data_IF_830616380728
#
_entry.id   IF_830616380728
#
_cell.length_a   1.000
_cell.length_b   1.000
_cell.length_c   1.000
_cell.angle_alpha   90.00
_cell.angle_beta   90.00
_cell.angle_gamma   90.00
#
_symmetry.space_group_name_H-M   'P 1'
#
loop_
_entity.id
_entity.type
_entity.pdbx_description
1 polymer ?
#
# COMPACT_ATOMS: atom_id res chain seq x y z
N UNK A 1 -70.38 -3.30 42.85
CA UNK A 1 -71.69 -4.29 42.63
C UNK A 1 -70.88 -4.86 41.27
N UNK A 2 -71.04 -6.88 41.50
CA UNK A 2 -70.43 -7.73 42.68
C UNK A 2 -69.18 -8.72 41.63
N UNK A 3 -68.29 -8.86 42.72
CA UNK A 3 -68.29 -10.27 43.11
C UNK A 3 -67.31 -11.58 42.57
N UNK A 4 -65.86 -12.04 42.80
CA UNK A 4 -65.65 -13.02 43.92
C UNK A 4 -64.82 -14.22 42.59
N UNK A 5 -64.02 -15.28 42.88
CA UNK A 5 -63.11 -15.42 43.65
C UNK A 5 -62.55 -16.67 43.18
N UNK A 6 -60.99 -16.69 44.01
CA UNK A 6 -60.20 -17.86 44.38
C UNK A 6 -60.10 -18.96 43.58
N UNK A 7 -59.21 -19.97 43.39
CA UNK A 7 -58.04 -20.44 44.38
C UNK A 7 -56.63 -20.71 43.79
N UNK A 8 -55.19 -20.63 44.26
CA UNK A 8 -54.29 -21.76 44.25
C UNK A 8 -53.94 -22.51 44.90
N UNK A 9 -52.69 -23.24 44.94
CA UNK A 9 -51.54 -23.09 44.50
C UNK A 9 -50.98 -24.32 43.97
N UNK A 10 -49.50 -24.63 43.32
CA UNK A 10 -48.44 -25.64 43.97
C UNK A 10 -47.39 -25.28 43.19
N UNK A 11 -45.74 -25.43 43.65
CA UNK A 11 -44.73 -24.73 43.55
C UNK A 11 -44.03 -26.35 44.32
N UNK A 12 -42.95 -26.42 43.92
CA UNK A 12 -41.20 -25.07 43.66
C UNK A 12 -40.04 -25.87 42.62
N UNK A 13 -39.44 -24.99 42.98
CA UNK A 13 -37.59 -25.15 42.19
C UNK A 13 -37.01 -24.08 42.15
N UNK A 14 -36.51 -23.61 43.60
CA UNK A 14 -35.52 -22.04 43.26
C UNK A 14 -34.59 -22.53 44.29
N UNK A 15 -32.97 -23.07 44.22
CA UNK A 15 -32.36 -22.93 45.14
C UNK A 15 -31.43 -22.08 44.87
N UNK A 16 -31.38 -21.46 46.42
CA UNK A 16 -30.42 -20.22 46.58
C UNK A 16 -28.80 -20.61 46.81
N UNK A 17 -27.98 -19.59 47.56
CA UNK A 17 -26.48 -19.87 47.37
C UNK A 17 -26.33 -19.45 49.09
N UNK A 18 -24.78 -20.04 49.52
CA UNK A 18 -24.23 -20.09 50.80
C UNK A 18 -22.91 -19.40 50.56
N UNK A 19 -22.63 -18.38 51.73
CA UNK A 19 -21.14 -18.22 52.11
C UNK A 19 -20.56 -18.73 53.38
N UNK A 20 -19.28 -19.19 53.27
CA UNK A 20 -18.33 -18.98 54.04
C UNK A 20 -16.71 -19.17 54.29
N UNK A 21 -16.65 -18.53 55.26
CA UNK A 21 -14.78 -17.84 55.54
C UNK A 21 -13.76 -19.21 55.77
N UNK A 22 -12.50 -18.31 55.55
CA UNK A 22 -11.26 -18.76 55.04
C UNK A 22 -10.89 -19.83 57.03
N UNK A 23 -9.87 -20.78 56.33
CA UNK A 23 -8.98 -21.19 57.40
C UNK A 23 -7.37 -20.64 56.71
N UNK A 24 -6.39 -20.23 57.71
CA UNK A 24 -4.70 -19.34 57.36
C UNK A 24 -3.80 -21.00 57.87
N UNK A 25 -2.97 -21.21 57.36
CA UNK A 25 -1.70 -21.69 57.86
C UNK A 25 -1.57 -23.01 58.68
N UNK A 26 -0.90 -23.60 57.16
CA UNK A 26 0.61 -24.35 57.89
C UNK A 26 1.56 -25.03 56.90
N UNK A 27 2.41 -24.96 56.51
CA UNK A 27 3.74 -25.68 56.18
C UNK A 27 3.73 -25.77 55.07
N UNK A 28 4.49 -25.14 53.71
CA UNK A 28 5.47 -24.99 53.48
C UNK A 28 6.73 -26.66 53.40
N UNK A 29 6.16 -27.11 51.76
CA UNK A 29 7.38 -27.98 51.52
C UNK A 29 7.92 -27.62 49.78
N UNK A 30 9.17 -26.69 49.63
CA UNK A 30 9.56 -26.49 48.35
C UNK A 30 10.10 -27.88 47.53
N UNK A 31 9.37 -27.92 46.92
CA UNK A 31 9.97 -28.71 45.42
C UNK A 31 10.39 -27.43 44.24
N UNK A 32 10.70 -26.66 44.21
CA UNK A 32 11.99 -25.77 43.03
C UNK A 32 11.79 -26.72 41.89
N UNK A 33 10.76 -26.93 41.16
CA UNK A 33 11.01 -26.90 39.60
C UNK A 33 11.01 -25.35 39.40
N UNK A 34 12.27 -25.26 38.14
CA UNK A 34 12.49 -23.85 37.78
C UNK A 34 11.19 -23.63 36.86
N UNK A 35 10.68 -23.02 36.97
CA UNK A 35 9.98 -21.94 36.00
C UNK A 35 11.02 -21.97 34.64
N UNK A 36 11.09 -23.21 33.58
CA UNK A 36 11.73 -22.81 32.50
C UNK A 36 10.87 -21.93 31.92
N UNK A 37 11.24 -20.53 31.48
CA UNK A 37 10.57 -19.59 31.15
C UNK A 37 10.83 -20.06 29.49
N UNK A 38 9.28 -20.21 29.17
CA UNK A 38 9.22 -20.96 27.65
C UNK A 38 9.58 -19.44 27.36
N UNK A 39 10.72 -19.05 26.74
CA UNK A 39 11.24 -18.05 25.78
C UNK A 39 10.43 -18.84 24.72
N UNK A 40 9.51 -18.20 24.29
CA UNK A 40 8.88 -18.16 22.93
C UNK A 40 9.60 -16.90 22.39
N UNK A 41 10.27 -16.98 21.82
CA UNK A 41 11.08 -16.68 20.78
C UNK A 41 9.60 -16.03 19.82
N UNK A 42 10.02 -14.54 19.68
CA UNK A 42 8.76 -13.97 18.95
C UNK A 42 9.00 -15.09 17.77
N UNK A 43 8.20 -15.46 17.18
CA UNK A 43 7.86 -15.87 15.83
C UNK A 43 8.94 -14.73 14.73
N UNK A 44 9.63 -14.55 13.98
CA UNK A 44 9.90 -14.08 13.10
C UNK A 44 8.74 -13.54 12.41
N UNK A 45 8.08 -12.30 12.25
CA UNK A 45 7.28 -12.63 11.36
C UNK A 45 7.63 -12.59 10.18
N UNK A 46 7.47 -13.80 9.37
CA UNK A 46 8.00 -13.73 7.95
C UNK A 46 7.68 -12.41 7.15
N UNK A 47 8.21 -11.73 7.14
CA UNK A 47 8.14 -10.24 6.74
C UNK A 47 8.24 -10.60 5.16
N UNK A 48 6.56 -10.45 4.85
CA UNK A 48 6.67 -10.56 3.55
C UNK A 48 6.89 -9.40 2.55
N UNK A 49 7.85 -9.49 1.85
CA UNK A 49 7.52 -8.51 0.50
C UNK A 49 6.28 -8.12 0.39
N UNK A 50 6.08 -7.14 -0.24
CA UNK A 50 4.45 -6.98 -0.42
C UNK A 50 4.55 -6.83 -2.13
N UNK A 51 4.05 -7.73 -3.00
CA UNK A 51 4.37 -7.03 -4.65
C UNK A 51 3.31 -6.17 -4.96
N UNK A 52 4.02 -5.15 -5.56
CA UNK A 52 3.09 -3.73 -6.66
C UNK A 52 3.66 -2.39 -6.05
N UNK A 53 4.38 -2.98 -4.74
CA UNK A 53 5.49 -1.65 -3.90
C UNK A 53 6.07 -0.70 -4.68
N UNK A 54 5.86 0.19 -5.16
CA UNK A 54 6.50 1.14 -5.51
C UNK A 54 8.35 1.47 -4.63
N UNK A 55 9.08 0.72 -5.64
CA UNK A 55 10.61 0.90 -5.09
C UNK A 55 11.50 2.08 -5.30
N UNK A 56 11.11 2.54 -6.72
CA UNK A 56 12.25 3.96 -7.20
C UNK A 56 11.09 4.30 -8.20
N UNK A 57 11.51 5.81 -8.17
CA UNK A 57 11.18 6.61 -9.38
C UNK A 57 12.11 7.30 -9.98
N UNK A 58 11.96 7.31 -10.97
CA UNK A 58 13.30 8.04 -11.48
C UNK A 58 12.41 9.32 -12.71
N UNK A 59 13.24 10.13 -13.00
CA UNK A 59 12.88 10.89 -13.86
C UNK A 59 13.58 11.84 -14.69
N UNK A 60 13.90 12.27 -15.76
CA UNK A 60 14.23 12.84 -16.65
C UNK A 60 13.58 13.99 -17.57
N UNK A 61 14.03 14.84 -17.53
CA UNK A 61 13.46 16.36 -18.43
C UNK A 61 12.01 16.53 -17.88
N UNK A 62 11.42 16.26 -16.90
CA UNK A 62 10.16 16.25 -16.49
C UNK A 62 9.44 17.42 -15.20
N UNK A 63 8.72 18.34 -15.93
CA UNK A 63 8.40 19.40 -15.38
C UNK A 63 9.64 20.48 -14.70
N UNK A 64 10.16 20.63 -13.18
CA UNK A 64 10.92 21.30 -13.03
C UNK A 64 12.89 20.67 -12.60
N UNK A 65 12.49 19.22 -12.98
CA UNK A 65 13.45 18.03 -13.08
C UNK A 65 14.20 17.92 -13.95
N UNK A 66 15.37 18.18 -14.38
CA UNK A 66 16.04 17.85 -15.35
C UNK A 66 16.63 15.97 -15.29
N UNK A 67 16.76 15.49 -13.98
CA UNK A 67 17.09 14.73 -13.37
C UNK A 67 16.26 14.36 -12.09
N UNK A 68 15.88 13.40 -11.38
CA UNK A 68 15.66 13.16 -10.11
C UNK A 68 15.37 11.72 -10.17
N UNK A 69 15.92 10.81 -9.26
CA UNK A 69 15.53 9.27 -8.85
C UNK A 69 15.46 9.51 -7.19
N UNK A 70 14.66 9.02 -6.79
CA UNK A 70 14.13 8.49 -5.50
C UNK A 70 13.70 6.87 -5.10
N UNK A 71 14.33 6.24 -4.25
CA UNK A 71 14.33 5.08 -3.69
C UNK A 71 13.22 5.45 -2.25
N UNK A 72 12.49 4.47 -2.31
CA UNK A 72 11.25 4.41 -1.60
C UNK A 72 11.39 3.88 -0.59
N UNK A 73 11.29 3.52 0.63
CA UNK A 73 10.80 2.32 1.72
C UNK A 73 9.74 2.03 2.03
N UNK A 74 9.48 0.54 2.14
CA UNK A 74 7.95 0.15 2.11
C UNK A 74 7.03 0.15 2.70
N UNK A 75 7.34 1.34 3.62
CA UNK A 75 6.11 2.23 4.29
C UNK A 75 5.87 3.30 4.84
N UNK A 76 6.22 4.18 4.82
CA UNK A 76 6.30 5.39 4.64
C UNK A 76 7.54 6.13 3.95
N UNK A 77 7.26 7.21 3.25
CA UNK A 77 8.44 7.97 2.52
C UNK A 77 7.88 9.55 2.70
N UNK A 78 8.26 10.44 3.01
CA UNK A 78 8.59 11.89 3.40
C UNK A 78 9.73 12.58 2.07
N UNK A 79 8.70 13.17 1.62
CA UNK A 79 9.51 14.30 0.29
C UNK A 79 8.89 15.77 0.79
N UNK A 80 10.10 16.72 1.67
CA UNK A 80 10.20 18.01 2.14
C UNK A 80 11.22 18.67 1.15
N UNK A 81 10.27 19.80 1.02
CA UNK A 81 11.10 21.31 0.30
C UNK A 81 9.94 22.40 0.26
N UNK A 82 10.44 23.56 -0.15
CA UNK A 82 9.92 25.02 0.03
C UNK A 82 9.09 24.51 -1.30
N UNK A 83 8.03 25.53 -1.12
CA UNK A 83 6.62 25.18 -2.17
C UNK A 83 7.44 25.80 -3.61
N UNK A 84 6.68 25.59 -4.10
CA UNK A 84 7.18 25.57 -5.95
C UNK A 84 8.55 24.37 -6.15
N UNK A 85 9.27 23.83 -5.20
CA UNK A 85 10.52 22.33 -5.19
C UNK A 85 9.93 21.74 -6.07
N UNK A 86 8.99 21.49 -6.65
CA UNK A 86 8.51 20.01 -7.61
C UNK A 86 8.06 18.69 -6.58
N UNK A 87 7.56 18.94 -5.45
CA UNK A 87 7.48 17.57 -4.79
C UNK A 87 5.99 16.89 -5.87
N UNK A 88 5.28 17.66 -5.96
CA UNK A 88 3.74 17.48 -6.92
C UNK A 88 4.38 16.66 -7.64
N UNK A 89 5.79 17.06 -8.21
CA UNK A 89 5.93 16.35 -9.71
C UNK A 89 6.32 14.63 -9.51
N UNK A 90 6.78 14.19 -8.43
CA UNK A 90 6.87 13.22 -7.89
C UNK A 90 5.21 12.20 -8.33
N UNK A 91 4.74 13.14 -7.69
CA UNK A 91 2.82 12.09 -7.74
C UNK A 91 2.76 12.08 -9.12
N UNK A 92 2.63 13.24 -9.87
CA UNK A 92 2.06 13.04 -11.29
C UNK A 92 2.91 12.00 -12.08
N UNK A 93 4.23 12.07 -11.82
CA UNK A 93 5.18 11.07 -12.67
C UNK A 93 4.83 9.88 -12.27
N UNK A 94 4.60 9.40 -11.18
CA UNK A 94 4.05 7.97 -10.80
C UNK A 94 2.14 8.09 -11.25
N UNK A 95 1.58 8.54 -11.27
CA UNK A 95 0.08 8.54 -11.73
C UNK A 95 0.00 8.20 -13.38
N UNK A 96 1.27 9.30 -14.17
CA UNK A 96 1.52 9.14 -15.40
C UNK A 96 1.98 7.73 -15.74
N UNK A 97 3.17 7.28 -15.37
CA UNK A 97 3.76 6.13 -15.80
C UNK A 97 2.84 4.74 -15.48
N UNK A 98 2.20 5.09 -14.39
CA UNK A 98 1.24 3.45 -13.66
C UNK A 98 -0.32 4.03 -14.97
N UNK A 99 -0.12 4.72 -15.83
CA UNK A 99 -1.21 4.27 -16.81
C UNK A 99 -2.26 5.35 -16.22
N UNK A 100 -2.34 5.97 -15.74
CA UNK A 100 -3.27 7.11 -15.07
C UNK A 100 -3.73 8.31 -15.90
N UNK A 101 -4.68 8.67 -15.89
CA UNK A 101 -4.84 10.04 -17.42
C UNK A 101 -4.07 10.95 -16.42
N UNK A 102 -3.67 11.65 -17.48
CA UNK A 102 -3.01 13.04 -17.70
C UNK A 102 -4.13 14.03 -16.82
N UNK A 103 -5.50 14.11 -17.08
CA UNK A 103 -6.48 14.76 -16.05
C UNK A 103 -6.47 14.55 -14.86
N UNK A 104 -6.16 13.71 -14.20
CA UNK A 104 -6.34 13.10 -13.14
C UNK A 104 -5.07 13.51 -11.90
N UNK A 105 -4.16 14.12 -13.00
CA UNK A 105 -2.94 14.60 -11.74
C UNK A 105 -3.41 16.74 -11.77
N UNK A 106 -4.55 17.05 -12.24
CA UNK A 106 -5.18 18.53 -11.86
C UNK A 106 -4.10 19.27 -12.86
N UNK A 107 -3.48 19.28 -13.28
CA UNK A 107 -2.25 20.07 -14.37
C UNK A 107 -2.62 20.16 -15.69
N UNK A 108 -2.82 19.49 -16.36
CA UNK A 108 -2.92 19.28 -17.89
C UNK A 108 -3.51 18.18 -18.50
N UNK A 109 -4.22 18.63 -19.63
CA UNK A 109 -4.36 17.48 -20.46
C UNK A 109 -3.74 16.49 -21.47
N UNK A 110 -2.74 17.63 -22.10
CA UNK A 110 -2.01 17.02 -22.86
C UNK A 110 -0.67 16.77 -22.25
N UNK A 111 -0.37 15.38 -22.62
CA UNK A 111 0.94 14.82 -21.62
C UNK A 111 2.73 15.86 -22.25
N UNK A 112 2.63 16.27 -23.25
CA UNK A 112 3.56 17.12 -23.53
C UNK A 112 4.31 17.99 -22.59
N UNK A 113 2.90 18.95 -21.76
CA UNK A 113 3.03 20.23 -20.68
C UNK A 113 4.03 19.88 -19.72
N UNK A 114 4.35 18.03 -19.36
CA UNK A 114 5.17 17.87 -18.35
C UNK A 114 6.94 17.52 -18.72
N UNK A 115 6.92 18.27 -20.08
CA UNK A 115 8.29 18.14 -20.82
C UNK A 115 8.91 19.42 -19.57
N UNK A 116 10.08 19.30 -19.02
CA UNK A 116 10.64 20.46 -19.21
C UNK A 116 11.10 21.20 -20.25
N UNK A 117 10.68 22.52 -19.81
CA UNK A 117 10.38 23.68 -20.35
C UNK A 117 12.09 23.78 -21.60
N UNK A 118 12.27 24.22 -22.94
CA UNK A 118 13.45 23.63 -23.65
C UNK A 118 13.54 22.28 -24.21
N UNK A 119 12.78 21.35 -23.46
CA UNK A 119 13.69 19.71 -23.81
C UNK A 119 12.58 19.30 -25.11
N UNK A 120 12.90 18.75 -25.69
CA UNK A 120 12.50 18.13 -27.01
C UNK A 120 11.32 16.44 -26.72
N UNK A 121 11.92 16.11 -25.13
CA UNK A 121 11.61 15.00 -24.56
C UNK A 121 11.54 14.89 -22.90
N UNK A 122 10.29 14.19 -22.55
CA UNK A 122 11.09 13.58 -20.99
C UNK A 122 10.96 11.95 -20.73
N UNK A 123 11.20 11.44 -19.83
CA UNK A 123 11.44 9.90 -19.88
C UNK A 123 10.98 9.55 -17.73
N UNK A 124 10.22 8.91 -17.81
CA UNK A 124 9.79 8.54 -16.65
C UNK A 124 9.50 6.96 -16.40
N UNK A 125 10.00 6.55 -15.47
CA UNK A 125 10.55 4.96 -14.89
C UNK A 125 9.88 5.18 -13.54
N UNK A 126 8.99 3.84 -13.14
CA UNK A 126 8.70 3.39 -11.69
C UNK A 126 8.94 2.13 -11.64
N UNK A 127 9.93 2.06 -11.17
CA UNK A 127 10.11 0.07 -10.57
C UNK A 127 9.34 -0.36 -9.61
N UNK A 128 8.69 -1.46 -10.05
CA UNK A 128 7.81 -2.20 -8.67
C UNK A 128 8.62 -3.56 -8.11
N UNK A 129 8.29 -4.08 -7.46
CA UNK A 129 8.41 -5.00 -6.09
C UNK A 129 7.60 -6.22 -7.25
N UNK A 130 7.99 -7.43 -7.49
CA UNK A 130 6.88 -8.27 -7.51
C UNK A 130 7.87 -10.08 -6.91
N UNK A 131 7.79 -9.63 -5.72
CA UNK A 131 8.26 -10.53 -4.77
C UNK A 131 6.76 -10.75 -3.70
N UNK A 132 6.67 -12.12 -3.26
CA UNK A 132 6.01 -12.44 -1.70
C UNK A 132 4.52 -12.82 -2.90
N UNK A 133 3.64 -13.26 -1.92
CA UNK A 133 2.79 -14.20 -2.24
C UNK A 133 1.37 -13.72 -3.17
N UNK A 134 1.56 -12.35 -3.41
CA UNK A 134 0.88 -11.89 -4.58
C UNK A 134 1.96 -11.59 -6.22
N UNK A 135 3.04 -11.99 -5.87
CA UNK A 135 3.68 -11.51 -7.27
C UNK A 135 2.94 -12.57 -8.25
N UNK A 136 2.70 -11.46 -9.55
CA UNK A 136 2.46 -11.82 -10.75
C UNK A 136 3.75 -12.39 -11.67
N UNK A 137 3.42 -13.73 -12.45
CA UNK A 137 3.93 -14.11 -13.51
C UNK A 137 5.64 -14.23 -13.59
N UNK A 138 6.07 -14.55 -12.49
CA UNK A 138 7.15 -14.47 -11.66
C UNK A 138 8.49 -15.11 -12.85
N UNK A 139 7.99 -15.67 -13.56
CA UNK A 139 9.05 -16.35 -15.05
C UNK A 139 9.07 -15.27 -15.88
N UNK A 140 8.01 -14.60 -16.56
CA UNK A 140 7.82 -13.31 -17.39
C UNK A 140 8.62 -12.01 -16.47
N UNK A 141 8.52 -11.64 -15.25
CA UNK A 141 8.79 -10.85 -14.99
C UNK A 141 9.43 -10.65 -13.85
N UNK A 142 10.12 -11.87 -13.31
CA UNK A 142 10.96 -11.89 -12.37
C UNK A 142 10.87 -11.11 -10.80
N UNK A 143 11.42 -10.84 -10.00
CA UNK A 143 11.57 -9.95 -9.28
C UNK A 143 11.15 -8.60 -9.07
N UNK A 144 11.16 -7.94 -9.91
CA UNK A 144 10.43 -6.74 -10.41
C UNK A 144 10.29 -6.54 -11.63
N UNK A 145 9.21 -5.36 -11.45
CA UNK A 145 9.02 -4.91 -12.90
C UNK A 145 9.22 -2.91 -13.44
N UNK A 146 10.07 -2.96 -14.09
CA UNK A 146 10.18 -1.75 -14.49
C UNK A 146 9.05 -1.01 -15.57
N UNK A 147 8.83 0.10 -15.10
CA UNK A 147 7.39 0.38 -16.08
C UNK A 147 7.98 1.65 -16.55
N UNK A 148 8.59 2.00 -17.98
CA UNK A 148 9.12 3.44 -18.29
C UNK A 148 7.86 3.97 -19.49
N UNK A 149 8.04 5.29 -19.11
CA UNK A 149 7.25 6.18 -20.33
C UNK A 149 7.90 7.07 -20.50
N UNK A 150 7.82 7.39 -22.25
CA UNK A 150 8.82 8.30 -22.85
C UNK A 150 7.56 9.21 -22.98
N UNK A 151 7.83 10.48 -23.32
CA UNK A 151 7.00 11.82 -24.00
C UNK A 151 7.79 12.26 -24.64
N UNK A 152 7.09 12.98 -26.12
CA UNK A 152 7.96 13.72 -27.11
C UNK A 152 6.71 15.22 -26.74
N UNK A 153 7.91 16.14 -27.44
CA UNK A 153 6.73 17.50 -27.01
C UNK A 153 5.54 17.68 -28.88
N UNK A 154 6.19 16.49 -29.71
CA UNK A 154 5.15 16.52 -30.90
C UNK A 154 3.91 16.06 -30.11
N UNK A 155 3.69 15.58 -28.54
CA UNK A 155 2.49 15.07 -27.98
C UNK A 155 2.74 13.14 -28.24
N UNK A 156 3.71 12.48 -29.00
CA UNK A 156 3.57 10.83 -28.39
C UNK A 156 4.34 10.45 -27.53
N UNK A 157 3.30 9.31 -26.73
CA UNK A 157 4.01 8.74 -25.36
C UNK A 157 4.17 7.46 -25.65
N UNK A 158 5.06 6.96 -25.46
CA UNK A 158 5.36 5.18 -25.64
C UNK A 158 5.88 4.82 -24.21
N UNK A 159 5.24 3.50 -24.38
CA UNK A 159 5.44 2.98 -22.65
C UNK A 159 6.39 1.69 -23.20
N UNK A 160 7.31 1.35 -21.93
CA UNK A 160 8.22 -0.14 -22.39
C UNK A 160 8.25 -0.67 -20.66
N UNK A 161 7.93 -1.64 -21.00
CA UNK A 161 7.59 -2.91 -19.60
C UNK A 161 8.68 -3.34 -19.84
N UNK A 162 9.88 -3.45 -18.85
CA UNK A 162 10.94 -4.40 -18.73
C UNK A 162 10.96 -5.43 -17.21
N UNK A 163 11.39 -6.77 -17.35
CA UNK A 163 11.46 -7.44 -16.41
C UNK A 163 12.59 -7.36 -15.00
N UNK A 164 13.06 -7.76 -14.56
CA UNK A 164 13.97 -7.50 -13.10
C UNK A 164 15.55 -7.74 -13.92
N UNK A 165 15.97 -8.25 -15.34
CA UNK A 165 16.76 -8.93 -15.87
C UNK A 165 16.88 -7.42 -16.47
N UNK A 166 16.19 -7.02 -17.01
CA UNK A 166 16.55 -5.44 -17.60
C UNK A 166 15.74 -5.92 -19.12
N UNK A 167 15.06 -7.21 -19.66
CA UNK A 167 14.88 -7.63 -20.82
C UNK A 167 13.39 -7.07 -21.05
N UNK A 168 12.71 -6.27 -22.03
CA UNK A 168 11.77 -6.13 -22.87
C UNK A 168 10.15 -7.18 -22.89
N UNK A 169 9.63 -7.18 -22.07
CA UNK A 169 8.60 -7.59 -22.24
C UNK A 169 6.99 -7.53 -22.53
N UNK A 170 6.84 -6.66 -22.80
CA UNK A 170 5.56 -5.79 -23.60
C UNK A 170 6.19 -3.68 -23.64
N UNK A 171 5.41 -3.05 -24.72
CA UNK A 171 5.11 -1.98 -24.88
C UNK A 171 3.89 -1.33 -24.99
N UNK A 172 2.52 -2.20 -24.47
CA UNK A 172 1.51 -1.59 -24.75
C UNK A 172 0.85 -1.85 -22.95
N UNK A 173 -0.20 -0.31 -23.20
CA UNK A 173 -0.57 0.18 -22.03
C UNK A 173 -1.27 -0.65 -21.41
N UNK A 174 -2.27 -1.88 -22.65
CA UNK A 174 -3.39 -3.23 -21.81
C UNK A 174 -1.90 -3.81 -20.67
N UNK A 175 -1.19 -4.18 -21.35
CA UNK A 175 -0.53 -4.50 -20.11
C UNK A 175 -0.05 -3.84 -18.53
N UNK A 176 0.16 -2.82 -18.52
CA UNK A 176 0.01 -2.09 -17.74
C UNK A 176 -0.98 -1.92 -16.93
N UNK A 177 -1.94 -1.88 -17.44
CA UNK A 177 -3.65 -1.79 -16.51
C UNK A 177 -3.76 -3.15 -16.03
N UNK A 178 -3.23 -4.42 -16.65
CA UNK A 178 -3.04 -5.25 -16.18
C UNK A 178 -2.33 -5.75 -14.90
N UNK A 179 -0.96 -5.57 -14.89
CA UNK A 179 0.02 -5.29 -14.11
C UNK A 179 -0.81 -4.72 -12.80
N UNK A 180 -1.23 -3.48 -12.84
CA UNK A 180 -1.92 -2.82 -11.83
C UNK A 180 -3.51 -3.16 -11.17
N UNK A 181 -4.16 -3.56 -11.84
CA UNK A 181 -4.98 -4.12 -11.44
C UNK A 181 -4.59 -5.42 -10.84
N UNK A 182 -3.89 -6.00 -11.09
CA UNK A 182 -3.72 -7.49 -10.05
C UNK A 182 -2.76 -6.96 -9.11
N UNK A 183 -2.02 -6.06 -8.71
CA UNK A 183 -1.38 -5.18 -7.45
C UNK A 183 -2.67 -4.50 -6.55
N UNK A 184 -3.48 -4.20 -7.20
CA UNK A 184 -4.36 -3.24 -6.85
C UNK A 184 -3.75 -2.16 -6.42
N UNK A 185 -3.15 -1.31 -7.25
CA UNK A 185 -2.85 0.12 -7.48
C UNK A 185 -3.51 1.15 -8.14
N UNK A 186 -4.49 1.58 -7.07
CA UNK A 186 -5.56 2.92 -7.51
C UNK A 186 -4.99 4.26 -8.02
N UNK A 187 -4.46 4.43 -9.05
CA UNK A 187 -3.97 5.97 -9.45
C UNK A 187 -4.60 6.98 -9.84
N UNK A 188 -5.96 6.23 -9.98
CA UNK A 188 -7.04 7.34 -10.41
C UNK A 188 -8.07 7.54 -9.57
N UNK A 189 -7.99 7.23 -8.42
CA UNK A 189 -8.81 7.04 -6.96
C UNK A 189 -9.02 8.15 -6.24
N UNK A 190 -8.91 9.31 -6.31
CA UNK A 190 -8.70 10.23 -5.48
C UNK A 190 -8.48 9.68 -4.11
N UNK A 191 -9.16 9.14 -3.43
CA UNK A 191 -9.19 8.57 -1.99
C UNK A 191 -7.15 8.20 -1.77
N UNK A 192 -6.68 7.32 -2.67
CA UNK A 192 -5.48 6.39 -2.66
C UNK A 192 -4.72 8.08 -3.36
N UNK A 193 -4.90 8.70 -4.55
CA UNK A 193 -4.06 9.79 -4.70
C UNK A 193 -4.72 11.39 -4.12
N UNK A 194 -4.08 11.83 -3.14
CA UNK A 194 -4.94 13.11 -2.68
C UNK A 194 -3.99 14.05 -3.72
N UNK A 195 -4.40 14.52 -4.46
CA UNK A 195 -3.72 16.05 -4.82
C UNK A 195 -3.68 17.17 -4.23
N UNK A 196 -3.02 17.87 -3.71
CA UNK A 196 -2.98 19.43 -3.21
C UNK A 196 -4.68 20.10 -3.77
N UNK A 197 -5.01 19.94 -4.82
CA UNK A 197 -6.32 20.79 -5.60
C UNK A 197 -7.65 19.95 -5.30
N UNK A 198 -7.46 18.62 -5.23
CA UNK A 198 -8.68 18.13 -4.70
C UNK A 198 -8.37 17.89 -2.95
N UNK A 199 -7.90 18.43 -2.00
CA UNK A 199 -7.59 18.57 -0.76
C UNK A 199 -8.24 19.92 0.33
N UNK A 200 -8.83 20.65 -1.13
CA UNK A 200 -9.50 22.24 -0.51
C UNK A 200 -10.77 21.90 -0.16
#
# INVERSE_FOLDING_TARGET
MPKRGSTTPSTPGQHSPAKRKRPVDENVNTTQQPLQQRHQQPKEEEYHKNAGTIMRISVKNFMCHTFLEFDFNENLNMVIGNNGSGKSAIMNAITLTLGGRATSTSRCTNVSRFIQHGKSQSEIAVLLCNEGLEAIDIERYGKSILITRKINIKGQSHYTIKNGGGKTVSELKDTIDQIIAHFNIQVDNPMCMLNQDVAK
#
